data_IF_084167648234
#
_entry.id   IF_084167648234
#
_cell.length_a   1.000
_cell.length_b   1.000
_cell.length_c   1.000
_cell.angle_alpha   90.00
_cell.angle_beta   90.00
_cell.angle_gamma   90.00
#
_symmetry.space_group_name_H-M   'P 1'
#
loop_
_entity.id
_entity.type
_entity.pdbx_description
1 polymer ?
#
# COMPACT_ATOMS: atom_id res chain seq x y z
N UNK A 1 -3.35 -23.18 81.89
CA UNK A 1 -3.36 -21.89 81.61
C UNK A 1 -3.68 -21.35 80.49
N UNK A 2 -4.70 -21.01 80.32
CA UNK A 2 -5.51 -20.70 79.09
C UNK A 2 -4.97 -19.37 78.27
N UNK A 3 -4.64 -19.31 77.40
CA UNK A 3 -4.05 -18.16 76.50
C UNK A 3 -5.13 -17.53 76.31
N UNK A 4 -5.68 -16.32 76.66
CA UNK A 4 -6.84 -15.41 75.70
C UNK A 4 -6.40 -15.14 74.44
N UNK A 5 -6.82 -15.59 73.73
CA UNK A 5 -6.47 -14.96 72.06
C UNK A 5 -7.04 -13.87 71.72
N UNK A 6 -5.92 -12.79 71.13
CA UNK A 6 -6.21 -10.99 71.43
C UNK A 6 -7.24 -11.26 70.08
N UNK A 7 -8.17 -10.10 69.46
CA UNK A 7 -8.80 -10.27 68.12
C UNK A 7 -8.19 -9.65 67.32
N UNK A 8 -7.98 -10.76 66.34
CA UNK A 8 -7.27 -10.64 65.33
C UNK A 8 -7.93 -9.59 64.13
N UNK A 9 -7.24 -8.07 64.19
CA UNK A 9 -7.93 -6.90 63.09
C UNK A 9 -7.76 -7.89 61.73
N UNK A 10 -9.27 -7.36 60.90
CA UNK A 10 -9.92 -7.99 60.01
C UNK A 10 -8.70 -6.94 58.80
N UNK A 11 -7.79 -8.01 58.04
CA UNK A 11 -6.93 -7.33 56.82
C UNK A 11 -7.86 -6.58 55.54
N UNK A 12 -6.72 -4.87 56.15
CA UNK A 12 -7.52 -4.41 54.81
C UNK A 12 -7.95 -4.74 53.57
N UNK A 13 -8.97 -4.30 52.89
CA UNK A 13 -9.25 -4.39 51.68
C UNK A 13 -7.91 -4.42 50.31
N UNK A 14 -8.04 -5.14 49.41
CA UNK A 14 -6.77 -5.09 48.54
C UNK A 14 -6.88 -3.56 47.42
N UNK A 15 -7.81 -3.62 47.16
CA UNK A 15 -8.21 -2.01 46.39
C UNK A 15 -7.44 -0.83 46.71
N UNK A 16 -7.47 -0.53 48.56
CA UNK A 16 -6.93 0.28 49.25
C UNK A 16 -4.92 0.15 48.61
N UNK A 17 -4.43 -0.61 48.67
CA UNK A 17 -3.21 -0.71 48.28
C UNK A 17 -2.59 0.14 46.75
N UNK A 18 -2.08 1.14 47.06
CA UNK A 18 -2.14 1.91 45.33
C UNK A 18 -1.13 0.99 44.42
N UNK A 19 -0.07 -0.30 45.26
CA UNK A 19 1.02 -0.62 44.35
C UNK A 19 0.41 -2.07 43.58
N UNK A 20 -0.92 -2.09 43.76
CA UNK A 20 -1.59 -3.14 43.33
C UNK A 20 -2.18 -2.82 41.82
N UNK A 21 -2.82 -1.55 42.24
CA UNK A 21 -3.06 -0.83 40.50
C UNK A 21 -1.90 -0.35 39.71
N UNK A 22 -0.84 -0.19 40.22
CA UNK A 22 0.51 -0.35 39.16
C UNK A 22 0.65 -1.92 38.71
N UNK A 23 0.40 -2.99 39.30
CA UNK A 23 0.71 -4.27 38.88
C UNK A 23 -0.75 -4.35 37.68
N UNK A 24 -1.57 -3.63 37.95
CA UNK A 24 -2.94 -4.30 37.13
C UNK A 24 -2.52 -2.99 36.07
N UNK A 25 -2.65 -1.85 35.85
CA UNK A 25 -1.74 -0.60 35.05
C UNK A 25 -1.41 -1.08 33.89
N UNK A 26 -0.24 -1.99 34.05
CA UNK A 26 0.33 -2.82 32.56
C UNK A 26 -0.43 -3.40 31.96
N UNK A 27 -0.95 -4.64 32.05
CA UNK A 27 -2.15 -5.63 30.90
C UNK A 27 -2.93 -4.39 31.09
N UNK A 28 -3.76 -3.16 31.38
CA UNK A 28 -4.93 -2.95 31.45
C UNK A 28 -4.41 -1.69 30.04
N UNK A 29 -3.54 -0.75 30.34
CA UNK A 29 -2.98 -0.35 29.32
C UNK A 29 -2.44 -0.82 27.51
N UNK A 30 -2.09 -2.32 27.93
CA UNK A 30 -1.91 -2.90 26.44
C UNK A 30 -3.27 -3.38 26.11
N UNK A 31 -4.50 -3.58 26.66
CA UNK A 31 -5.88 -3.75 26.58
C UNK A 31 -6.45 -2.55 25.54
N UNK A 32 -6.32 -1.62 26.44
CA UNK A 32 -6.83 0.03 25.54
C UNK A 32 -6.25 -0.26 24.55
N UNK A 33 -4.63 -0.11 24.33
CA UNK A 33 -3.48 0.44 23.15
C UNK A 33 -4.60 -0.73 22.08
N UNK A 34 -4.31 -1.84 22.03
CA UNK A 34 -4.89 -2.83 21.38
C UNK A 34 -6.36 -2.80 21.05
N UNK A 35 -7.17 -1.84 21.52
CA UNK A 35 -8.78 -1.53 21.44
C UNK A 35 -8.52 -0.32 20.80
N UNK A 36 -7.86 0.83 20.74
CA UNK A 36 -7.15 1.62 19.93
C UNK A 36 -6.89 1.40 18.93
N UNK A 37 -6.01 0.93 18.50
CA UNK A 37 -5.43 0.09 17.53
C UNK A 37 -6.43 -0.68 16.35
N UNK A 38 -7.22 -1.24 17.09
CA UNK A 38 -8.62 -1.63 16.36
C UNK A 38 -9.46 -1.06 15.87
N UNK A 39 -9.54 -0.32 16.79
CA UNK A 39 -10.75 1.07 16.28
C UNK A 39 -9.96 2.12 15.23
N UNK A 40 -8.81 2.22 15.37
CA UNK A 40 -7.88 3.07 14.12
C UNK A 40 -8.03 2.38 13.07
N UNK A 41 -7.95 0.77 12.85
CA UNK A 41 -7.67 0.07 11.61
C UNK A 41 -9.32 0.17 10.93
N UNK A 42 -9.97 0.01 12.29
CA UNK A 42 -11.79 -0.32 11.80
C UNK A 42 -12.08 1.55 11.02
N UNK A 43 -11.71 2.46 11.70
CA UNK A 43 -12.21 4.01 11.25
C UNK A 43 -11.89 4.80 9.67
N UNK A 44 -10.15 3.79 9.94
CA UNK A 44 -9.48 4.12 8.96
C UNK A 44 -9.14 3.41 8.14
N UNK A 45 -10.52 3.20 6.82
CA UNK A 45 -9.77 2.36 6.01
C UNK A 45 -8.58 2.75 5.18
N UNK A 46 -7.26 2.35 5.42
CA UNK A 46 -6.61 2.92 4.94
C UNK A 46 -6.22 2.73 3.10
N UNK A 47 -6.63 3.82 2.71
CA UNK A 47 -6.55 3.26 1.06
C UNK A 47 -5.21 3.11 0.66
N UNK A 48 -4.21 2.12 0.99
CA UNK A 48 -3.12 1.93 0.38
C UNK A 48 -3.10 1.14 -0.83
N UNK A 49 -4.03 1.08 -1.63
CA UNK A 49 -3.76 1.74 -3.00
C UNK A 49 -4.46 2.05 -3.58
N UNK A 50 -3.74 3.44 -3.92
CA UNK A 50 -3.83 4.47 -5.07
C UNK A 50 -3.99 3.79 -6.51
N UNK A 51 -5.25 3.49 -6.55
CA UNK A 51 -6.01 2.78 -8.33
C UNK A 51 -4.78 3.55 -8.99
N UNK A 52 -4.79 4.79 -8.69
CA UNK A 52 -3.79 5.69 -9.61
C UNK A 52 -2.30 5.27 -9.49
N UNK A 53 -1.88 4.73 -8.22
CA UNK A 53 0.19 4.24 -8.41
C UNK A 53 0.19 3.02 -9.52
N UNK A 54 -1.36 2.37 -9.69
CA UNK A 54 -1.15 0.78 -10.55
C UNK A 54 -1.69 1.45 -11.86
N UNK A 55 -2.41 3.00 -12.27
CA UNK A 55 -2.46 3.30 -13.43
C UNK A 55 -1.77 4.16 -13.79
N UNK A 56 -0.88 5.03 -13.02
CA UNK A 56 0.27 5.22 -13.59
C UNK A 56 1.39 4.70 -13.79
N UNK A 57 1.62 3.64 -13.02
CA UNK A 57 2.84 2.51 -13.97
C UNK A 57 2.26 1.99 -15.43
N UNK A 58 1.17 1.50 -16.02
CA UNK A 58 0.58 1.57 -16.82
C UNK A 58 0.45 2.31 -17.68
N UNK A 59 0.23 3.55 -17.38
CA UNK A 59 0.39 4.52 -18.33
C UNK A 59 1.40 4.60 -18.97
N UNK A 60 2.42 5.11 -18.01
CA UNK A 60 4.04 5.16 -18.36
C UNK A 60 4.37 3.97 -19.26
N UNK A 61 4.14 2.58 -19.24
CA UNK A 61 4.48 1.81 -20.49
C UNK A 61 3.62 1.64 -21.55
N UNK A 62 2.54 2.63 -21.27
CA UNK A 62 2.09 2.52 -22.83
C UNK A 62 2.42 4.05 -23.56
N UNK A 63 3.16 4.95 -22.65
CA UNK A 63 3.45 5.84 -23.37
C UNK A 63 4.64 5.68 -24.22
N UNK A 64 5.94 5.22 -22.98
CA UNK A 64 6.81 4.61 -24.12
C UNK A 64 7.11 3.84 -25.12
N UNK A 65 5.76 2.82 -24.42
CA UNK A 65 6.03 1.85 -26.29
C UNK A 65 5.80 2.81 -27.09
N UNK A 66 4.60 3.69 -27.15
CA UNK A 66 4.12 4.66 -27.89
C UNK A 66 5.47 5.60 -28.88
N UNK A 67 6.13 5.94 -27.71
CA UNK A 67 7.29 6.57 -28.26
C UNK A 67 8.21 6.20 -28.97
N UNK A 68 8.56 4.62 -28.79
CA UNK A 68 9.63 3.48 -29.34
C UNK A 68 9.02 3.32 -30.44
N UNK A 69 7.45 3.27 -30.90
CA UNK A 69 7.21 3.01 -31.68
C UNK A 69 7.50 4.35 -32.89
N UNK A 70 7.06 5.78 -32.41
CA UNK A 70 7.24 6.28 -33.15
C UNK A 70 8.63 7.05 -33.70
N UNK A 71 9.63 6.46 -32.73
CA UNK A 71 10.82 6.59 -33.31
C UNK A 71 11.54 5.46 -34.09
N UNK A 72 10.97 4.38 -33.97
CA UNK A 72 11.09 3.15 -35.01
C UNK A 72 11.22 3.78 -36.95
N UNK A 73 9.85 4.98 -36.84
CA UNK A 73 8.86 4.84 -37.80
C UNK A 73 10.17 5.72 -39.14
N UNK A 74 11.37 7.39 -38.89
CA UNK A 74 12.17 6.98 -40.01
C UNK A 74 12.86 5.94 -40.22
N UNK A 75 13.40 5.24 -39.41
CA UNK A 75 13.87 3.50 -39.65
C UNK A 75 13.42 3.01 -40.60
N UNK A 76 12.15 2.66 -40.15
CA UNK A 76 11.37 1.66 -40.94
C UNK A 76 11.22 2.85 -42.54
N UNK A 77 10.53 4.13 -42.31
CA UNK A 77 10.46 4.78 -44.05
C UNK A 77 12.25 4.52 -44.48
N UNK A 78 13.06 4.42 -43.92
CA UNK A 78 14.21 5.01 -44.96
C UNK A 78 14.81 3.51 -45.36
N UNK A 79 14.33 2.18 -44.72
CA UNK A 79 14.25 0.84 -45.12
C UNK A 79 13.55 0.84 -46.49
N UNK A 80 12.36 1.49 -45.93
CA UNK A 80 11.20 0.68 -47.42
C UNK A 80 11.34 2.20 -48.53
N UNK A 81 11.95 3.36 -48.48
CA UNK A 81 12.92 4.07 -49.46
C UNK A 81 13.97 3.31 -50.29
N UNK A 82 14.66 2.70 -49.60
CA UNK A 82 15.85 1.66 -50.02
C UNK A 82 15.79 0.44 -50.89
N UNK A 83 14.33 -0.29 -50.75
CA UNK A 83 13.98 -1.05 -51.19
C UNK A 83 12.85 -1.03 -52.24
N UNK A 84 13.13 0.36 -52.36
CA UNK A 84 12.32 0.83 -53.84
C UNK A 84 12.69 0.77 -55.23
N UNK A 85 12.64 0.12 -56.16
CA UNK A 85 13.58 0.08 -57.06
C UNK A 85 13.83 0.88 -58.04
N UNK A 86 14.83 1.91 -58.52
CA UNK A 86 15.05 2.77 -59.25
C UNK A 86 14.22 2.46 -60.57
N UNK A 87 13.22 2.65 -60.96
CA UNK A 87 12.23 2.25 -61.87
C UNK A 87 10.76 2.11 -62.00
N UNK A 88 10.44 1.84 -60.40
CA UNK A 88 8.99 1.60 -60.08
C UNK A 88 8.37 2.96 -59.92
N UNK A 89 8.11 4.25 -61.18
CA UNK A 89 7.56 4.85 -61.63
C UNK A 89 6.27 4.62 -62.72
N UNK A 90 5.24 4.18 -61.77
CA UNK A 90 3.94 3.85 -62.83
C UNK A 90 3.92 4.14 -63.98
N UNK A 91 4.03 3.71 -64.60
CA UNK A 91 4.08 4.17 -66.14
C UNK A 91 2.77 4.72 -66.65
N UNK A 92 2.39 5.62 -66.58
CA UNK A 92 1.26 6.87 -66.79
C UNK A 92 0.26 5.85 -67.77
N UNK A 93 -0.73 5.31 -67.15
CA UNK A 93 -1.44 4.62 -67.74
C UNK A 93 -2.37 5.47 -68.88
N UNK A 94 -1.64 5.55 -70.49
CA UNK A 94 -2.35 6.65 -71.39
C UNK A 94 -2.22 5.11 -72.69
N UNK A 95 -3.48 5.51 -73.31
CA UNK A 95 -3.80 4.38 -74.17
C UNK A 95 -4.43 3.69 -74.03
N UNK A 96 -5.99 3.33 -74.31
CA UNK A 96 -6.72 3.36 -75.81
C UNK A 96 -8.19 3.97 -75.39
#
# INVERSE_FOLDING_TARGET
MSTAQAPQAAPAPWWKFGYVWLVIAGPAVVVVAGFTTLWLALANPESLVAEDYYRQGLEINKTLAAEREKSLLPAVQGRNHAATPPGATLAPAGQR
#
